data_IF_594708647189
#
_entry.id   IF_594708647189
#
_cell.length_a   1.000
_cell.length_b   1.000
_cell.length_c   1.000
_cell.angle_alpha   90.00
_cell.angle_beta   90.00
_cell.angle_gamma   90.00
#
_symmetry.space_group_name_H-M   'P 1'
#
loop_
_entity.id
_entity.type
_entity.pdbx_description
1 polymer ?
#
# COMPACT_ATOMS: atom_id res chain seq x y z
N UNK A 1 -17.60 42.14 4.21
CA UNK A 1 -18.81 41.38 4.96
C UNK A 1 -19.39 40.82 4.39
N UNK A 2 -19.12 39.96 4.00
CA UNK A 2 -19.77 38.58 4.61
C UNK A 2 -21.18 38.39 4.39
N UNK A 3 -21.66 37.14 4.09
CA UNK A 3 -21.74 36.08 4.14
C UNK A 3 -21.98 34.90 3.09
N UNK A 4 -21.53 34.12 2.25
CA UNK A 4 -21.66 33.12 1.77
C UNK A 4 -22.12 31.96 2.37
N UNK A 5 -23.58 31.94 2.03
CA UNK A 5 -24.54 30.78 2.44
C UNK A 5 -24.27 29.82 1.37
N UNK A 6 -23.66 28.89 1.67
CA UNK A 6 -22.90 27.50 0.85
C UNK A 6 -23.85 26.02 1.32
N UNK A 7 -24.80 25.90 1.28
CA UNK A 7 -25.40 24.87 1.67
C UNK A 7 -26.04 23.81 0.45
N UNK A 8 -24.49 22.52 0.69
CA UNK A 8 -24.47 21.36 0.39
C UNK A 8 -24.66 20.27 1.17
N UNK A 9 -26.25 20.48 1.31
CA UNK A 9 -26.19 18.87 1.64
C UNK A 9 -27.65 18.63 0.62
N UNK A 10 -27.12 17.54 0.03
CA UNK A 10 -28.32 16.53 -0.39
C UNK A 10 -27.18 15.48 -0.63
N UNK A 11 -26.63 14.30 -0.23
CA UNK A 11 -25.99 13.52 0.14
C UNK A 11 -27.20 12.06 0.41
N UNK A 12 -28.12 12.03 -0.82
CA UNK A 12 -28.84 11.07 -1.12
C UNK A 12 -28.39 10.07 -2.34
N UNK A 13 -27.51 9.13 -1.86
CA UNK A 13 -26.78 7.95 -2.56
C UNK A 13 -26.93 6.70 -1.73
N UNK A 14 -28.35 6.83 -1.43
CA UNK A 14 -28.77 5.19 -0.92
C UNK A 14 -29.08 4.42 -2.69
N UNK A 15 -28.27 4.19 -3.07
CA UNK A 15 -28.61 2.94 -4.25
C UNK A 15 -28.55 1.41 -3.57
N UNK A 16 -29.41 1.21 -2.99
CA UNK A 16 -30.16 0.03 -2.51
C UNK A 16 -30.93 -0.33 -3.73
N UNK A 17 -29.78 -1.07 -4.19
CA UNK A 17 -30.19 -1.89 -5.53
C UNK A 17 -30.71 -3.16 -5.05
N UNK A 18 -31.85 -3.43 -4.49
CA UNK A 18 -32.01 -4.58 -3.41
C UNK A 18 -33.40 -5.77 -4.89
N UNK A 19 -33.03 -5.60 -6.14
CA UNK A 19 -33.13 -7.01 -6.92
C UNK A 19 -32.19 -7.75 -6.72
N UNK A 20 -32.16 -9.10 -5.83
CA UNK A 20 -31.93 -9.99 -5.59
C UNK A 20 -32.49 -11.25 -6.73
N UNK A 21 -32.08 -10.71 -8.30
CA UNK A 21 -32.36 -11.49 -9.31
C UNK A 21 -30.62 -12.73 -9.51
N UNK A 22 -31.39 -14.18 -9.63
CA UNK A 22 -30.22 -15.20 -9.59
C UNK A 22 -29.44 -15.32 -11.14
N UNK A 23 -28.55 -14.34 -10.75
CA UNK A 23 -27.70 -14.35 -12.43
C UNK A 23 -27.08 -15.40 -12.88
N UNK A 24 -27.53 -16.41 -13.71
CA UNK A 24 -26.87 -17.45 -14.48
C UNK A 24 -25.82 -16.84 -14.98
N UNK A 25 -24.46 -17.44 -14.86
CA UNK A 25 -23.57 -17.02 -15.76
C UNK A 25 -23.32 -17.22 -17.26
N UNK A 26 -23.89 -15.97 -17.77
CA UNK A 26 -23.69 -15.78 -19.37
C UNK A 26 -22.68 -15.80 -19.54
N UNK A 27 -22.04 -16.82 -19.92
CA UNK A 27 -20.73 -17.17 -21.04
C UNK A 27 -20.96 -17.11 -22.18
N UNK A 28 -20.70 -15.12 -22.68
CA UNK A 28 -20.19 -14.74 -24.01
C UNK A 28 -22.06 -14.86 -24.80
N UNK A 29 -23.31 -13.80 -25.18
CA UNK A 29 -24.05 -13.76 -25.18
C UNK A 29 -24.75 -14.18 -26.78
N UNK A 30 -23.93 -14.48 -27.90
CA UNK A 30 -24.03 -14.10 -29.30
C UNK A 30 -24.63 -15.53 -29.57
N UNK A 31 -25.17 -16.09 -28.77
CA UNK A 31 -26.19 -17.88 -29.42
C UNK A 31 -27.24 -17.57 -28.83
N UNK A 32 -27.67 -16.24 -27.70
CA UNK A 32 -29.17 -16.20 -28.08
C UNK A 32 -29.87 -15.11 -28.69
N UNK A 33 -29.58 -14.15 -29.19
CA UNK A 33 -30.12 -13.45 -30.12
C UNK A 33 -30.97 -13.59 -31.10
N UNK A 34 -30.65 -14.89 -31.70
CA UNK A 34 -31.17 -15.30 -32.76
C UNK A 34 -32.35 -15.95 -32.45
N UNK A 35 -32.71 -16.39 -31.68
CA UNK A 35 -34.44 -16.57 -31.54
C UNK A 35 -35.54 -15.56 -30.83
N UNK A 36 -35.04 -14.24 -30.88
CA UNK A 36 -35.79 -13.00 -30.69
C UNK A 36 -36.48 -12.62 -31.58
N UNK A 37 -37.80 -12.57 -31.71
CA UNK A 37 -38.26 -12.67 -33.28
C UNK A 37 -38.53 -11.34 -33.27
N UNK A 38 -38.55 -10.31 -32.70
CA UNK A 38 -38.31 -8.71 -32.96
C UNK A 38 -37.23 -8.17 -32.27
N UNK A 39 -36.51 -7.31 -33.45
CA UNK A 39 -35.95 -6.13 -33.59
C UNK A 39 -35.98 -5.25 -31.76
N UNK A 40 -37.03 -4.69 -31.40
CA UNK A 40 -37.51 -4.71 -30.17
C UNK A 40 -36.83 -5.57 -29.07
N UNK A 41 -37.08 -6.54 -29.06
CA UNK A 41 -36.45 -7.58 -27.81
C UNK A 41 -35.36 -7.52 -28.13
N UNK A 42 -34.50 -8.24 -29.01
CA UNK A 42 -33.02 -7.66 -29.33
C UNK A 42 -32.21 -6.46 -29.10
N UNK A 43 -32.57 -5.29 -28.54
CA UNK A 43 -32.22 -4.30 -28.61
C UNK A 43 -32.72 -4.56 -27.03
N UNK A 44 -33.84 -4.48 -26.47
CA UNK A 44 -33.81 -4.92 -24.99
C UNK A 44 -32.85 -5.44 -24.17
N UNK A 45 -33.15 -7.52 -24.59
CA UNK A 45 -31.80 -7.91 -24.20
C UNK A 45 -30.63 -7.47 -24.23
N UNK A 46 -29.91 -6.83 -25.63
CA UNK A 46 -28.40 -5.96 -25.53
C UNK A 46 -28.58 -4.79 -24.71
N UNK A 47 -29.37 -4.31 -23.99
CA UNK A 47 -29.19 -3.69 -23.06
C UNK A 47 -28.96 -3.92 -21.39
N UNK A 48 -29.83 -5.13 -21.34
CA UNK A 48 -30.02 -5.72 -20.51
C UNK A 48 -28.56 -6.52 -19.96
N UNK A 49 -28.24 -7.03 -20.97
CA UNK A 49 -26.70 -7.38 -20.72
C UNK A 49 -25.37 -6.79 -20.48
N UNK A 50 -25.72 -5.56 -21.28
CA UNK A 50 -24.73 -4.00 -21.00
C UNK A 50 -24.75 -3.93 -19.50
N UNK A 51 -26.16 -3.68 -18.99
CA UNK A 51 -26.25 -3.47 -17.52
C UNK A 51 -25.37 -4.29 -16.52
N UNK A 52 -25.56 -5.89 -16.91
CA UNK A 52 -25.20 -6.51 -16.22
C UNK A 52 -23.63 -6.89 -15.93
N UNK A 53 -23.46 -6.71 -17.15
CA UNK A 53 -21.64 -6.40 -17.35
C UNK A 53 -21.26 -5.03 -16.14
N UNK A 54 -21.66 -4.28 -16.90
CA UNK A 54 -21.40 -3.48 -15.86
C UNK A 54 -21.46 -3.08 -14.39
N UNK A 55 -22.53 -3.90 -14.00
CA UNK A 55 -22.86 -4.07 -12.16
C UNK A 55 -22.05 -4.93 -11.86
N UNK A 56 -21.15 -6.36 -12.69
CA UNK A 56 -20.02 -6.93 -12.26
C UNK A 56 -18.72 -6.11 -12.20
N UNK A 57 -18.99 -5.26 -12.95
CA UNK A 57 -17.83 -4.53 -13.56
C UNK A 57 -17.46 -3.50 -12.33
N UNK A 58 -18.33 -2.60 -11.52
CA UNK A 58 -18.73 -2.11 -10.23
C UNK A 58 -18.31 -2.61 -9.37
N UNK A 59 -18.87 -3.86 -9.35
CA UNK A 59 -18.61 -5.30 -7.84
C UNK A 59 -16.73 -5.22 -7.88
N UNK A 60 -16.77 -5.80 -8.81
CA UNK A 60 -15.15 -5.94 -8.97
C UNK A 60 -14.17 -4.45 -9.17
N UNK A 61 -14.88 -3.80 -9.01
CA UNK A 61 -13.90 -2.15 -8.14
C UNK A 61 -14.04 -2.04 -6.94
N UNK A 62 -15.39 -2.63 -6.72
CA UNK A 62 -15.57 -2.23 -5.47
C UNK A 62 -14.96 -2.88 -4.22
N UNK A 63 -14.35 -3.99 -4.42
CA UNK A 63 -13.20 -4.93 -4.00
C UNK A 63 -12.35 -4.71 -3.89
N UNK A 64 -11.82 -3.93 -4.89
CA UNK A 64 -10.20 -3.66 -5.09
C UNK A 64 -10.27 -2.48 -4.20
N UNK A 65 -11.25 -1.52 -4.40
CA UNK A 65 -11.04 -0.34 -3.16
C UNK A 65 -11.20 -1.23 -1.92
N UNK A 66 -11.79 -2.12 -1.32
CA UNK A 66 -11.98 -3.07 -0.05
C UNK A 66 -10.59 -3.40 0.17
N UNK A 67 -9.41 -3.96 -0.60
CA UNK A 67 -7.91 -4.52 -0.37
C UNK A 67 -7.48 -3.31 -0.05
N UNK A 68 -7.72 -2.26 -1.30
CA UNK A 68 -6.90 -0.90 -1.03
C UNK A 68 -6.85 -0.57 0.68
N UNK A 69 -8.31 -0.60 0.81
CA UNK A 69 -8.63 0.73 2.49
C UNK A 69 -7.66 -0.49 3.19
N UNK A 70 -7.52 -1.61 3.27
CA UNK A 70 -7.09 -2.92 4.18
C UNK A 70 -5.42 -2.49 4.21
N UNK A 71 -5.11 -2.28 3.55
CA UNK A 71 -3.83 -2.27 3.11
C UNK A 71 -3.14 -0.58 3.59
N UNK A 72 -4.20 0.40 3.61
CA UNK A 72 -3.44 1.84 4.06
C UNK A 72 -3.89 2.21 5.83
N UNK A 73 -3.53 2.99 6.37
CA UNK A 73 -3.60 3.52 7.56
C UNK A 73 -5.06 4.75 7.30
N UNK A 74 -6.31 4.17 7.46
CA UNK A 74 -7.66 4.55 7.55
C UNK A 74 -8.24 4.36 8.59
N UNK A 75 -8.10 5.85 8.96
CA UNK A 75 -9.56 5.42 10.48
C UNK A 75 -10.56 4.70 10.24
N UNK A 76 -10.79 4.48 11.26
CA UNK A 76 -12.02 2.96 11.53
C UNK A 76 -13.50 3.22 11.10
N UNK A 77 -13.67 4.58 10.04
CA UNK A 77 -15.00 4.31 9.86
C UNK A 77 -15.13 2.99 8.47
N UNK A 78 -16.20 2.40 9.22
CA UNK A 78 -16.75 1.27 8.24
C UNK A 78 -16.99 1.88 6.71
N UNK A 79 -17.28 2.79 6.22
CA UNK A 79 -17.03 3.17 4.78
C UNK A 79 -16.36 4.65 4.59
N UNK A 80 -14.94 4.59 4.55
CA UNK A 80 -14.50 5.99 4.26
C UNK A 80 -14.83 6.33 2.53
N UNK A 81 -15.01 7.32 2.22
CA UNK A 81 -15.24 7.60 0.68
C UNK A 81 -14.13 6.94 0.03
N UNK A 82 -14.65 6.68 -1.10
CA UNK A 82 -13.14 6.26 -2.38
C UNK A 82 -12.29 7.32 -2.49
N UNK A 83 -12.99 8.38 -2.63
CA UNK A 83 -11.73 9.80 -2.86
C UNK A 83 -10.88 9.53 -1.68
N UNK A 84 -10.84 9.22 -0.19
CA UNK A 84 -10.14 9.24 1.02
C UNK A 84 -9.67 8.30 0.58
N UNK A 85 -9.54 6.90 0.65
CA UNK A 85 -9.07 5.79 0.29
C UNK A 85 -7.59 5.72 -1.11
N UNK A 86 -8.01 6.75 -2.00
CA UNK A 86 -6.95 7.18 -3.09
C UNK A 86 -6.01 8.66 -2.58
N UNK A 87 -6.68 9.10 -1.61
CA UNK A 87 -5.70 10.12 -1.13
C UNK A 87 -4.65 9.23 -0.07
N UNK A 88 -5.18 8.66 0.76
CA UNK A 88 -4.42 7.86 1.59
C UNK A 88 -3.39 7.22 1.30
N UNK A 89 -4.16 6.31 0.14
CA UNK A 89 -3.12 5.06 -0.48
C UNK A 89 -1.62 6.24 -1.00
N UNK A 90 -2.22 7.10 -1.86
CA UNK A 90 -0.89 8.45 -2.23
C UNK A 90 -0.18 9.26 -1.27
N UNK A 91 -0.71 9.21 -0.33
CA UNK A 91 0.11 9.65 1.39
C UNK A 91 0.85 8.55 2.17
N UNK A 92 0.60 7.04 2.13
CA UNK A 92 1.52 6.31 2.12
C UNK A 92 2.24 5.71 1.76
N UNK A 93 2.18 5.67 0.16
CA UNK A 93 3.06 5.61 -0.10
C UNK A 93 4.49 6.43 -0.57
N UNK A 94 3.80 7.45 -0.67
CA UNK A 94 5.39 8.83 -0.12
C UNK A 94 6.07 8.32 1.53
N UNK A 95 5.01 8.81 1.95
CA UNK A 95 5.82 8.77 3.52
C UNK A 95 6.63 7.13 3.70
N UNK A 96 6.04 5.67 3.45
CA UNK A 96 6.54 4.94 2.79
C UNK A 96 7.96 4.93 2.34
N UNK A 97 8.35 5.37 1.11
CA UNK A 97 9.57 5.63 0.14
C UNK A 97 10.03 6.06 0.91
N UNK A 98 9.70 7.54 1.55
CA UNK A 98 10.65 8.75 2.35
C UNK A 98 11.57 7.65 3.52
N UNK A 99 10.34 7.12 4.36
CA UNK A 99 10.95 6.17 5.87
C UNK A 99 12.05 4.98 5.27
N UNK A 100 12.10 4.23 4.14
CA UNK A 100 12.64 3.84 3.19
C UNK A 100 14.33 4.21 3.03
N UNK A 101 14.08 5.37 2.44
CA UNK A 101 15.23 5.99 2.21
C UNK A 101 16.28 6.62 3.62
N UNK A 102 15.49 7.06 4.36
CA UNK A 102 16.11 7.42 5.58
C UNK A 102 16.64 6.16 6.53
N UNK A 103 15.54 5.16 6.55
CA UNK A 103 16.66 4.21 6.80
C UNK A 103 17.70 3.21 6.17
N UNK A 104 17.84 3.85 5.17
CA UNK A 104 19.06 3.24 4.02
C UNK A 104 20.01 4.51 4.49
N UNK A 105 19.67 5.67 4.87
CA UNK A 105 21.03 6.28 5.14
C UNK A 105 21.67 5.89 6.41
N UNK A 106 20.58 5.59 7.63
CA UNK A 106 20.54 5.58 8.69
C UNK A 106 21.56 4.19 8.87
N UNK A 107 20.98 2.85 8.21
CA UNK A 107 22.00 1.94 7.83
C UNK A 107 23.55 2.08 7.74
N UNK A 108 23.51 3.12 6.24
CA UNK A 108 25.06 3.54 5.95
C UNK A 108 25.51 4.66 6.99
N UNK A 109 24.94 5.12 7.80
CA UNK A 109 25.76 5.66 8.88
C UNK A 109 26.29 4.55 10.11
N UNK A 110 25.42 4.19 10.18
CA UNK A 110 25.83 3.19 11.44
C UNK A 110 26.98 2.15 11.18
N UNK A 111 26.88 1.63 9.19
CA UNK A 111 27.64 0.93 8.91
C UNK A 111 28.99 1.85 8.68
N UNK A 112 29.52 3.15 8.57
CA UNK A 112 30.44 3.98 8.22
C UNK A 112 31.22 4.13 10.14
N UNK A 113 30.09 4.16 10.87
CA UNK A 113 30.86 4.18 12.52
C UNK A 113 31.20 2.88 12.61
N UNK A 114 30.22 1.93 12.59
CA UNK A 114 30.68 0.65 12.56
C UNK A 114 32.12 0.48 12.66
N UNK A 115 32.66 0.41 11.44
CA UNK A 115 34.14 0.32 10.23
C UNK A 115 34.74 1.40 11.37
N UNK A 116 34.64 2.60 11.70
CA UNK A 116 35.79 3.39 12.18
C UNK A 116 36.07 2.88 13.51
N UNK A 117 35.06 2.37 14.33
CA UNK A 117 34.97 1.65 15.90
C UNK A 117 36.18 0.39 15.85
N UNK A 118 35.69 -0.68 14.76
CA UNK A 118 36.66 -1.48 14.62
C UNK A 118 38.21 -1.05 14.10
N UNK A 119 38.02 -0.30 13.16
CA UNK A 119 39.77 0.11 13.11
C UNK A 119 40.57 0.86 14.62
N UNK A 120 39.43 1.79 15.08
CA UNK A 120 39.92 1.87 16.18
C UNK A 120 40.50 1.09 17.35
N UNK A 121 39.06 -0.09 17.63
CA UNK A 121 39.57 -1.30 18.47
C UNK A 121 40.83 -2.27 18.04
N UNK A 122 41.55 -1.87 16.80
CA UNK A 122 42.48 -2.78 16.03
C UNK A 122 43.72 -1.97 16.19
N UNK A 123 43.49 -0.93 16.43
CA UNK A 123 44.65 -0.40 16.49
C UNK A 123 44.83 -0.12 18.27
N UNK A 124 44.34 -0.23 19.06
CA UNK A 124 43.89 -0.13 20.91
C UNK A 124 44.82 -1.37 20.87
N UNK A 125 43.99 -2.66 20.16
CA UNK A 125 44.53 -3.93 20.41
C UNK A 125 46.51 -4.48 20.06
N UNK A 126 46.52 -3.69 18.85
CA UNK A 126 47.73 -3.33 18.65
C UNK A 126 48.66 -2.40 19.37
N UNK A 127 48.83 -1.48 20.15
CA UNK A 127 49.23 -0.79 21.32
C UNK A 127 49.32 -1.59 22.60
N UNK A 128 48.26 -2.45 22.86
CA UNK A 128 48.10 -3.24 24.17
C UNK A 128 49.09 -4.47 24.03
N UNK A 129 49.14 -4.86 22.65
CA UNK A 129 49.97 -6.09 22.37
C UNK A 129 51.86 -5.82 22.46
N UNK A 130 51.54 -4.53 22.02
CA UNK A 130 53.18 -3.84 22.29
C UNK A 130 53.57 -3.91 23.64
N UNK A 131 52.95 -3.08 24.92
CA UNK A 131 52.83 -2.54 25.46
C UNK A 131 53.43 -4.17 26.35
N UNK A 132 52.07 -4.87 26.12
CA UNK A 132 52.05 -6.05 27.10
C UNK A 132 54.09 -7.07 26.80
N UNK A 133 54.41 -6.99 25.57
CA UNK A 133 55.68 -7.44 24.81
C UNK A 133 57.06 -7.07 25.69
N UNK A 134 56.82 -5.70 25.82
CA UNK A 134 57.86 -4.38 26.43
C UNK A 134 58.19 -5.19 27.80
N UNK A 135 56.61 -4.95 28.88
CA UNK A 135 56.75 -5.52 29.80
C UNK A 135 57.47 -6.91 30.12
N UNK A 136 57.26 -8.02 29.16
CA UNK A 136 57.63 -9.17 29.40
C UNK A 136 59.31 -9.05 29.19
N UNK A 137 59.62 -8.49 28.27
CA UNK A 137 60.96 -8.43 28.12
C UNK A 137 61.79 -7.25 29.37
N UNK A 138 61.39 -6.45 29.58
CA UNK A 138 61.56 -5.60 31.28
C UNK A 138 62.21 -7.20 31.97
N UNK A 139 60.91 -7.49 32.45
CA UNK A 139 60.88 -8.96 33.55
C UNK A 139 61.77 -9.72 33.58
N UNK A 140 61.92 -10.06 32.00
CA UNK A 140 63.62 -11.45 31.88
C UNK A 140 64.53 -10.74 31.57
N UNK A 141 65.13 -9.83 31.39
CA UNK A 141 66.33 -8.64 31.61
C UNK A 141 66.46 -8.54 32.77
N UNK A 142 65.51 -7.98 34.39
CA UNK A 142 65.87 -7.87 35.30
C UNK A 142 65.99 -9.36 36.14
N UNK A 143 65.43 -10.18 35.33
CA UNK A 143 65.78 -11.75 36.08
C UNK A 143 67.14 -12.52 35.31
N UNK A 144 68.03 -11.79 34.73
CA UNK A 144 68.96 -12.30 34.62
C UNK A 144 70.45 -11.55 35.15
#
# INVERSE_FOLDING_TARGET
MGDYSNSYTNNKNDFSDDDEEHYSDVQSPTSHLDDLDSEDEKAKHAREQHRALERRRRDNIKEMYAVLKSSIPVNDSDAPPRTTILIKTFETIKETSQAIQNYDDDCRMLQEENEQLEEELATLEEQYMKISKEIDEERNQNNK
#
